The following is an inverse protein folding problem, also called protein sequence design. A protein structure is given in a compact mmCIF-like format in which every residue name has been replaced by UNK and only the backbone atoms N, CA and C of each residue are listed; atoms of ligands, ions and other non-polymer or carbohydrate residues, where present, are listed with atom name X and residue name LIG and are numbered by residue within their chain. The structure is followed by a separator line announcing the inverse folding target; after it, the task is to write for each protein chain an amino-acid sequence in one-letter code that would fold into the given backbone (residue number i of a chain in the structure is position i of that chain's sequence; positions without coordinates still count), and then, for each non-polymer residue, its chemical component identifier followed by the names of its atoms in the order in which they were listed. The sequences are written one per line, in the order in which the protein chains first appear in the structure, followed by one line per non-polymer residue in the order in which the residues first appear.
data_IF_756769673807
#
_entry.id   IF_756769673807
#
_cell.length_a   1.000
_cell.length_b   1.000
_cell.length_c   1.000
_cell.angle_alpha   90.00
_cell.angle_beta   90.00
_cell.angle_gamma   90.00
#
_symmetry.space_group_name_H-M   'P 1'
#
loop_
_entity.id
_entity.type
_entity.pdbx_description
1 polymer ?
#
# COMPACT_ATOMS: atom_id res chain seq x y z
N UNK A 1 -15.86 0.94 -5.59
CA UNK A 1 -15.33 1.10 -4.88
C UNK A 1 -14.40 2.01 -4.90
N UNK A 2 -13.48 1.52 -6.15
CA UNK A 2 -11.97 2.46 -6.51
C UNK A 2 -12.31 3.41 -7.76
N UNK A 3 -11.84 4.41 -7.42
CA UNK A 3 -11.80 5.85 -8.78
C UNK A 3 -10.65 5.30 -9.57
N UNK A 4 -9.28 4.78 -8.62
CA UNK A 4 -8.43 4.80 -9.92
C UNK A 4 -7.08 4.38 -8.96
N UNK A 5 -6.10 3.85 -9.73
CA UNK A 5 -4.80 2.78 -9.56
C UNK A 5 -3.51 4.34 -9.49
N UNK A 6 -3.08 4.25 -8.64
CA UNK A 6 -2.05 5.82 -8.49
C UNK A 6 -0.51 5.19 -8.48
N UNK A 7 0.23 5.98 -9.41
CA UNK A 7 1.56 5.88 -9.42
C UNK A 7 1.58 4.63 -10.56
N UNK A 8 0.80 4.56 -11.73
CA UNK A 8 0.32 3.82 -12.30
C UNK A 8 1.89 3.11 -13.32
N UNK A 9 2.56 4.44 -13.57
CA UNK A 9 3.61 4.42 -14.87
C UNK A 9 4.65 3.69 -13.85
N UNK A 10 4.54 3.37 -12.23
CA UNK A 10 6.11 3.00 -11.85
C UNK A 10 5.48 1.64 -11.20
N UNK A 11 4.22 1.01 -11.45
CA UNK A 11 3.20 -0.30 -11.21
C UNK A 11 3.54 -0.74 -12.77
N UNK A 12 4.03 0.09 -13.58
CA UNK A 12 4.33 -0.80 -14.89
C UNK A 12 5.38 -1.66 -15.25
N UNK A 13 6.36 -1.37 -14.08
CA UNK A 13 7.24 -2.10 -14.13
C UNK A 13 7.65 -3.24 -13.14
N UNK A 14 6.70 -3.66 -13.03
CA UNK A 14 6.53 -5.00 -12.00
C UNK A 14 6.42 -5.89 -13.17
N UNK A 15 7.95 -6.64 -13.35
CA UNK A 15 8.05 -8.00 -14.07
C UNK A 15 7.78 -9.13 -13.50
N UNK A 16 6.67 -9.46 -12.41
CA UNK A 16 7.11 -10.92 -12.32
C UNK A 16 5.28 -11.10 -12.35
N UNK A 17 4.18 -10.26 -12.16
CA UNK A 17 2.74 -10.70 -12.45
C UNK A 17 2.21 -10.48 -10.97
N UNK A 18 3.20 -10.90 -10.00
CA UNK A 18 2.95 -10.93 -8.49
C UNK A 18 3.76 -10.10 -7.74
N UNK A 19 3.61 -10.13 -6.00
CA UNK A 19 4.18 -8.63 -5.55
C UNK A 19 4.10 -7.54 -5.82
N UNK A 20 3.59 -7.58 -7.13
CA UNK A 20 3.31 -6.05 -7.52
C UNK A 20 2.35 -5.11 -6.53
N UNK A 21 3.22 -4.60 -5.48
CA UNK A 21 2.24 -3.76 -4.87
C UNK A 21 1.97 -2.30 -5.34
N UNK A 22 0.44 -1.76 -4.76
CA UNK A 22 -0.01 -0.62 -6.00
C UNK A 22 -0.83 -0.01 -4.94
N UNK A 23 -1.61 1.24 -5.02
CA UNK A 23 -2.03 2.04 -3.92
C UNK A 23 -3.40 2.47 -5.11
N UNK A 24 -4.69 2.50 -4.37
CA UNK A 24 -6.03 2.53 -5.08
C UNK A 24 -6.38 3.41 -4.15
N UNK A 25 -7.24 4.59 -5.49
CA UNK A 25 -8.14 5.76 -4.32
C UNK A 25 -9.45 5.37 -4.61
N UNK A 26 -10.02 5.15 -3.30
CA UNK A 26 -11.33 4.99 -2.94
C UNK A 26 -12.21 5.86 -3.17
N UNK A 27 -13.25 5.56 -3.91
CA UNK A 27 -14.77 6.39 -3.77
C UNK A 27 -14.79 7.34 -2.80
N UNK A 28 -15.03 6.71 -1.57
CA UNK A 28 -15.27 7.51 -0.37
C UNK A 28 -13.75 8.19 -0.16
N UNK A 29 -12.96 8.73 -0.69
CA UNK A 29 -11.80 9.12 -0.17
C UNK A 29 -10.76 8.93 1.09
N UNK A 30 -11.01 7.50 0.92
CA UNK A 30 -9.85 6.67 1.72
C UNK A 30 -9.34 5.76 0.68
N UNK A 31 -7.75 5.43 1.10
CA UNK A 31 -7.05 4.81 -0.25
C UNK A 31 -6.73 3.20 0.40
N UNK A 32 -6.46 2.15 -0.51
CA UNK A 32 -6.28 0.89 -0.27
C UNK A 32 -4.91 1.02 -0.71
N UNK A 33 -4.34 -0.66 -0.24
CA UNK A 33 -3.08 -0.97 -0.63
C UNK A 33 -3.00 -2.66 -0.80
N UNK A 34 -2.03 -2.32 -2.11
CA UNK A 34 -1.87 -4.11 -2.21
C UNK A 34 -0.41 -4.47 -2.49
N UNK A 35 0.00 -5.19 -1.43
CA UNK A 35 1.62 -5.69 -0.87
C UNK A 35 1.28 -6.91 -0.28
N UNK A 36 3.05 -7.13 -0.80
CA UNK A 36 3.29 -8.33 0.63
C UNK A 36 2.84 -8.34 1.98
N UNK A 37 2.18 -9.30 2.62
CA UNK A 37 1.56 -9.77 3.77
C UNK A 37 3.21 -9.90 4.32
N UNK A 38 3.35 -8.83 5.58
CA UNK A 38 4.79 -9.34 6.11
C UNK A 38 4.23 -9.15 7.88
N UNK A 39 3.12 -9.49 8.25
CA UNK A 39 2.20 -9.28 9.29
C UNK A 39 3.42 -10.07 10.67
N UNK A 40 3.29 -11.19 10.22
CA UNK A 40 3.82 -12.59 11.07
C UNK A 40 5.51 -11.67 11.23
N UNK A 41 6.65 -11.41 10.35
CA UNK A 41 7.54 -10.86 10.41
C UNK A 41 7.50 -9.47 11.25
N UNK A 42 6.75 -8.86 11.11
CA UNK A 42 6.36 -7.51 11.50
C UNK A 42 6.13 -7.60 12.73
N UNK A 43 5.07 -8.10 13.46
CA UNK A 43 4.62 -8.18 15.03
C UNK A 43 5.91 -7.83 15.72
N UNK A 44 6.71 -8.68 15.98
CA UNK A 44 7.47 -8.62 16.77
C UNK A 44 8.45 -7.52 16.75
N UNK A 45 9.02 -7.20 16.04
CA UNK A 45 9.48 -5.55 15.03
C UNK A 45 8.90 -4.13 15.38
N UNK A 46 7.96 -4.65 15.48
CA UNK A 46 7.00 -3.18 15.80
C UNK A 46 7.65 -2.40 17.20
N UNK A 47 7.72 -1.08 17.05
CA UNK A 47 7.52 -0.42 17.88
C UNK A 47 6.57 -0.33 19.26
N UNK A 48 6.77 0.14 20.39
CA UNK A 48 5.73 0.25 21.07
C UNK A 48 4.55 1.01 20.75
N UNK A 49 2.92 0.45 20.83
CA UNK A 49 1.65 1.79 20.67
C UNK A 49 1.30 0.34 20.16
N UNK A 50 -0.17 0.97 19.40
CA UNK A 50 -0.88 0.09 18.83
C UNK A 50 -0.43 -1.17 18.32
N UNK A 51 -1.04 -2.31 18.03
CA UNK A 51 -0.55 -3.38 17.83
C UNK A 51 -1.49 -3.37 15.91
N UNK A 52 -1.67 -4.85 15.85
CA UNK A 52 -2.18 -5.20 14.95
C UNK A 52 -3.62 -6.02 15.53
N UNK A 53 -4.44 -5.42 14.78
CA UNK A 53 -5.74 -5.95 15.24
C UNK A 53 -6.49 -7.35 14.21
N UNK A 54 -7.31 -8.47 14.71
CA UNK A 54 -7.53 -9.17 13.90
C UNK A 54 -7.85 -9.27 12.72
N UNK A 55 -8.13 -8.13 11.74
CA UNK A 55 -8.89 -7.58 10.74
C UNK A 55 -7.74 -6.98 9.89
N UNK A 56 -6.50 -7.11 10.85
CA UNK A 56 -5.57 -5.94 10.09
C UNK A 56 -4.24 -6.76 9.81
N UNK A 57 -3.76 -6.26 8.87
CA UNK A 57 -1.94 -7.10 8.37
C UNK A 57 -1.33 -5.92 8.13
N UNK A 58 -0.09 -6.05 8.14
CA UNK A 58 0.85 -4.75 7.81
C UNK A 58 1.30 -5.90 6.58
N UNK A 59 1.57 -4.88 5.62
CA UNK A 59 1.47 -5.69 4.27
C UNK A 59 3.33 -4.19 3.85
N UNK A 60 3.79 -4.42 2.93
CA UNK A 60 5.23 -3.80 2.79
C UNK A 60 4.62 -3.37 1.18
N UNK A 61 4.90 -2.31 1.35
CA UNK A 61 4.70 -1.41 -0.23
C UNK A 61 6.59 -0.61 -0.64
N UNK A 62 6.67 -0.83 -1.18
CA UNK A 62 8.11 -0.59 -1.93
C UNK A 62 8.23 1.01 -1.84
N UNK A 63 9.48 1.81 -1.11
CA UNK A 63 9.49 3.48 -1.36
C UNK A 63 8.94 3.95 -3.01
N UNK A 64 9.28 3.43 -3.85
CA UNK A 64 9.16 3.80 -5.15
C UNK A 64 7.85 3.96 -5.38
N UNK A 65 6.72 2.95 -5.19
CA UNK A 65 5.55 2.81 -5.43
C UNK A 65 4.70 4.35 -4.55
N UNK A 66 4.80 4.47 -3.44
CA UNK A 66 4.77 5.57 -2.38
C UNK A 66 5.16 6.79 -3.32
N UNK A 67 6.16 6.95 -3.63
CA UNK A 67 6.93 8.04 -4.22
C UNK A 67 6.12 8.76 -5.16
N UNK A 68 5.86 7.63 -6.19
CA UNK A 68 5.15 7.92 -7.58
C UNK A 68 3.81 8.18 -7.32
N UNK A 69 2.96 7.76 -6.66
CA UNK A 69 1.86 8.38 -6.21
C UNK A 69 1.50 9.34 -5.40
N UNK A 70 2.33 10.21 -5.10
CA UNK A 70 2.46 11.18 -4.16
C UNK A 70 1.78 12.57 -4.51
N UNK A 71 2.52 12.53 -5.64
CA UNK A 71 1.49 13.56 -6.33
C UNK A 71 0.35 13.45 -7.07
N UNK A 72 -0.37 12.43 -6.59
CA UNK A 72 -1.81 11.96 -7.35
C UNK A 72 -2.45 11.94 -5.94
N UNK A 73 -1.92 12.14 -4.88
CA UNK A 73 -2.86 12.10 -3.84
C UNK A 73 -3.35 13.47 -3.05
N UNK A 74 -4.60 13.61 -2.95
CA UNK A 74 -5.47 15.06 -2.86
C UNK A 74 -4.57 15.76 -1.31
N UNK A 75 -4.34 16.96 -1.50
CA UNK A 75 -3.66 17.13 -0.03
C UNK A 75 -5.11 17.12 0.83
N UNK A 76 -6.61 17.04 0.60
CA UNK A 76 -7.54 17.41 1.88
C UNK A 76 -8.82 16.91 1.17
#
# INVERSE_FOLDING_TARGET
MFIRRLGESEQSRCESGYHCSQLLEMADGDFAAVGLDITDEAIPAMPLGPGVGPKERVIRIPRRVLVAARAEIPAA
#
